data_IF_456655547384
#
_entry.id   IF_456655547384
#
_cell.length_a   1.000
_cell.length_b   1.000
_cell.length_c   1.000
_cell.angle_alpha   90.00
_cell.angle_beta   90.00
_cell.angle_gamma   90.00
#
_symmetry.space_group_name_H-M   'P 1'
#
loop_
_entity.id
_entity.type
_entity.pdbx_description
1 polymer ?
#
# COMPACT_ATOMS: atom_id res chain seq x y z
N UNK A 1 -30.46 14.34 1.67
CA UNK A 1 -29.48 13.62 2.10
C UNK A 1 -28.04 14.46 1.29
N UNK A 2 -27.16 14.87 2.08
CA UNK A 2 -26.09 14.59 1.35
C UNK A 2 -25.35 14.11 0.73
N UNK A 3 -25.00 13.62 -0.57
CA UNK A 3 -23.59 12.53 -0.94
C UNK A 3 -22.26 13.28 -0.39
N UNK A 4 -22.38 12.37 0.62
CA UNK A 4 -20.78 12.32 1.18
C UNK A 4 -20.25 11.84 0.39
N UNK A 5 -19.29 12.73 -0.42
CA UNK A 5 -18.53 12.38 -1.77
C UNK A 5 -17.81 11.24 -1.59
N UNK A 6 -17.64 10.19 -1.81
CA UNK A 6 -17.02 8.81 -1.33
C UNK A 6 -15.41 8.76 -2.11
N UNK A 7 -14.75 9.25 -1.72
CA UNK A 7 -13.72 9.09 -2.38
C UNK A 7 -13.21 8.06 -2.77
N UNK A 8 -13.22 7.90 -4.27
CA UNK A 8 -12.89 6.95 -5.08
C UNK A 8 -12.35 6.05 -4.25
N UNK A 9 -12.25 4.77 -3.25
CA UNK A 9 -11.88 3.92 -2.71
C UNK A 9 -10.21 3.58 -2.98
N UNK A 10 -9.30 3.84 -2.68
CA UNK A 10 -8.08 3.18 -3.33
C UNK A 10 -7.56 2.09 -3.97
N UNK A 11 -8.81 1.19 -3.56
CA UNK A 11 -9.05 -0.48 -3.79
C UNK A 11 -9.84 0.22 -5.72
N UNK A 12 -10.27 1.13 -5.63
CA UNK A 12 -11.46 1.28 -7.05
C UNK A 12 -10.54 1.66 -7.96
N UNK A 13 -9.55 2.75 -7.36
CA UNK A 13 -8.83 3.21 -8.31
C UNK A 13 -7.24 2.69 -8.88
N UNK A 14 -6.92 1.55 -7.80
CA UNK A 14 -6.31 0.50 -8.29
C UNK A 14 -6.72 -0.86 -9.25
N UNK A 15 -8.17 -0.80 -9.48
CA UNK A 15 -8.85 -1.41 -9.82
C UNK A 15 -8.70 -1.11 -11.53
N UNK A 16 -8.95 -0.11 -11.23
CA UNK A 16 -9.06 0.91 -12.93
C UNK A 16 -7.77 0.92 -13.10
N UNK A 17 -6.47 1.19 -12.29
CA UNK A 17 -5.26 1.05 -13.10
C UNK A 17 -4.78 -0.25 -13.71
N UNK A 18 -5.10 -1.66 -12.55
CA UNK A 18 -4.85 -3.04 -13.40
C UNK A 18 -5.39 -2.79 -14.53
N UNK A 19 -6.51 -2.65 -15.25
CA UNK A 19 -6.88 -3.01 -16.04
C UNK A 19 -6.77 -1.80 -17.22
N UNK A 20 -5.77 -0.74 -17.14
CA UNK A 20 -5.50 0.21 -18.13
C UNK A 20 -3.73 -0.27 -18.20
N UNK A 21 -3.21 -0.94 -17.03
CA UNK A 21 -1.91 -1.50 -17.56
C UNK A 21 -2.37 -2.65 -18.38
N UNK A 22 -2.95 -3.91 -18.48
CA UNK A 22 -3.79 -4.79 -19.11
C UNK A 22 -4.02 -4.89 -20.78
N UNK A 23 -4.48 -2.90 -20.75
CA UNK A 23 -5.30 -2.71 -22.02
C UNK A 23 -3.66 -2.21 -22.57
N UNK A 24 -2.89 -1.94 -22.14
CA UNK A 24 -0.87 -1.14 -22.30
C UNK A 24 -0.29 -2.10 -22.60
N UNK A 25 -0.13 -3.25 -21.72
CA UNK A 25 1.02 -3.63 -21.70
C UNK A 25 0.39 -5.64 -21.61
N UNK A 26 1.56 -6.76 -21.68
CA UNK A 26 0.88 -7.96 -21.54
C UNK A 26 0.99 -8.64 -20.69
N UNK A 27 0.26 -9.40 -20.24
CA UNK A 27 -0.42 -10.01 -18.89
C UNK A 27 1.13 -10.58 -18.35
N UNK A 28 2.19 -11.17 -19.04
CA UNK A 28 3.16 -11.46 -18.67
C UNK A 28 4.08 -9.84 -18.21
N UNK A 29 4.05 -9.06 -18.47
CA UNK A 29 4.98 -7.60 -18.50
C UNK A 29 4.22 -7.05 -16.87
N UNK A 30 3.38 -7.57 -16.50
CA UNK A 30 2.63 -6.92 -15.33
C UNK A 30 2.22 -7.75 -14.40
N UNK A 31 2.89 -9.61 -14.51
CA UNK A 31 2.44 -10.55 -13.88
C UNK A 31 2.99 -10.29 -12.32
N UNK A 32 4.16 -9.66 -11.80
CA UNK A 32 4.95 -9.01 -10.82
C UNK A 32 4.88 -7.53 -10.30
N UNK A 33 3.44 -7.47 -10.46
CA UNK A 33 2.78 -6.06 -10.11
C UNK A 33 3.72 -5.24 -9.19
N UNK A 34 3.82 -6.50 -7.85
CA UNK A 34 3.97 -5.77 -6.66
C UNK A 34 5.56 -5.46 -6.49
N UNK A 35 6.58 -6.46 -6.51
CA UNK A 35 7.74 -5.67 -7.25
C UNK A 35 8.20 -4.95 -8.11
N UNK A 36 7.62 -4.95 -9.29
CA UNK A 36 8.03 -3.79 -10.31
C UNK A 36 7.33 -2.49 -9.51
N UNK A 37 6.50 -2.50 -9.06
CA UNK A 37 5.78 -0.93 -8.44
C UNK A 37 6.63 -0.96 -7.59
N UNK A 38 7.24 -1.91 -6.69
CA UNK A 38 8.63 -1.33 -5.64
C UNK A 38 9.84 -1.02 -6.14
N UNK A 39 10.19 -1.11 -7.44
CA UNK A 39 11.31 -0.50 -8.08
C UNK A 39 11.47 0.60 -8.43
N UNK A 40 9.88 0.96 -9.37
CA UNK A 40 9.59 1.83 -9.81
C UNK A 40 9.26 3.05 -8.87
N UNK A 41 9.07 2.73 -7.94
CA UNK A 41 8.67 3.72 -6.59
C UNK A 41 9.93 4.19 -6.20
N UNK A 42 11.21 3.54 -5.81
CA UNK A 42 12.48 3.71 -5.42
C UNK A 42 12.86 4.64 -6.81
N UNK A 43 12.94 4.28 -7.35
CA UNK A 43 13.66 4.92 -9.20
C UNK A 43 12.66 6.56 -9.14
N UNK A 44 12.07 6.92 -8.43
CA UNK A 44 10.59 7.89 -9.01
C UNK A 44 11.74 8.54 -7.17
N UNK A 45 11.42 8.24 -6.34
CA UNK A 45 12.49 8.98 -5.33
C UNK A 45 14.08 9.46 -5.57
N UNK A 46 14.93 8.02 -6.48
CA UNK A 46 16.08 8.20 -6.55
C UNK A 46 16.54 7.60 -7.39
N UNK A 47 16.74 8.43 -8.60
CA UNK A 47 16.83 8.39 -10.16
C UNK A 47 18.32 7.40 -10.32
N UNK A 48 19.29 7.84 -9.19
CA UNK A 48 20.62 7.55 -9.71
C UNK A 48 21.21 6.14 -8.82
N UNK A 49 19.85 5.59 -8.10
CA UNK A 49 20.20 4.55 -7.36
C UNK A 49 19.84 3.38 -8.01
N UNK A 50 18.81 3.08 -8.69
CA UNK A 50 17.92 2.28 -9.47
C UNK A 50 18.54 2.20 -11.27
N UNK A 51 18.43 1.95 -12.21
CA UNK A 51 18.81 1.48 -13.53
C UNK A 51 17.19 1.34 -13.87
N UNK A 52 16.98 1.75 -14.57
CA UNK A 52 15.40 1.19 -15.52
C UNK A 52 15.47 1.08 -16.75
N UNK A 53 15.59 -0.06 -17.37
CA UNK A 53 15.34 -0.27 -18.88
C UNK A 53 14.18 -1.38 -19.88
N UNK A 54 14.23 -1.24 -20.77
CA UNK A 54 12.93 -1.95 -21.45
C UNK A 54 11.64 -1.53 -20.97
N UNK A 55 11.27 -2.66 -20.61
CA UNK A 55 9.33 -2.42 -20.13
C UNK A 55 9.40 -1.85 -18.74
N UNK A 56 10.06 -2.08 -18.08
CA UNK A 56 10.39 -0.80 -16.63
C UNK A 56 10.05 0.45 -17.17
N UNK A 57 10.60 0.87 -17.69
CA UNK A 57 10.97 2.41 -17.77
C UNK A 57 9.77 2.35 -18.70
N UNK A 58 9.14 1.74 -19.46
CA UNK A 58 7.74 2.12 -20.28
C UNK A 58 6.58 1.89 -19.48
N UNK A 59 6.68 1.29 -18.89
CA UNK A 59 5.59 1.23 -17.12
C UNK A 59 5.71 2.24 -16.55
N UNK A 60 7.29 2.76 -16.71
CA UNK A 60 7.41 4.37 -15.37
C UNK A 60 6.40 5.44 -15.79
N UNK A 61 7.13 5.22 -17.34
CA UNK A 61 6.73 6.59 -18.13
C UNK A 61 4.64 6.41 -18.34
N UNK A 62 4.27 5.61 -18.65
CA UNK A 62 3.25 5.15 -18.40
C UNK A 62 2.49 5.78 -17.43
N UNK A 63 2.65 5.15 -16.29
CA UNK A 63 2.44 6.21 -14.74
C UNK A 63 2.35 7.41 -14.61
N UNK A 64 3.67 7.76 -15.20
CA UNK A 64 3.86 9.11 -15.30
C UNK A 64 2.94 10.01 -15.89
N UNK A 65 2.63 9.64 -17.37
CA UNK A 65 1.56 10.11 -18.53
C UNK A 65 0.32 9.95 -18.06
N UNK A 66 -0.30 9.23 -17.50
CA UNK A 66 -1.02 9.39 -16.41
C UNK A 66 -1.64 9.54 -15.36
N UNK A 67 -0.40 10.37 -14.93
CA UNK A 67 -0.64 11.28 -13.69
C UNK A 67 -0.85 10.18 -12.43
N UNK A 68 0.00 9.07 -12.66
CA UNK A 68 -0.22 8.07 -11.22
C UNK A 68 1.43 8.36 -10.85
N UNK A 69 1.63 8.30 -9.42
CA UNK A 69 2.60 8.41 -8.96
C UNK A 69 3.00 7.23 -8.60
N UNK A 70 4.34 6.31 -8.70
CA UNK A 70 4.49 4.87 -8.43
C UNK A 70 4.38 4.43 -6.93
N UNK A 71 4.76 5.76 -6.15
CA UNK A 71 4.88 5.08 -4.65
C UNK A 71 3.39 4.99 -3.96
N UNK A 72 2.75 5.67 -4.27
CA UNK A 72 1.07 5.75 -4.56
C UNK A 72 0.51 4.60 -4.81
N UNK A 73 0.61 4.10 -6.00
CA UNK A 73 0.09 2.86 -6.82
C UNK A 73 0.78 1.64 -6.14
N UNK A 74 2.24 1.76 -5.56
CA UNK A 74 2.96 0.69 -4.45
C UNK A 74 2.35 0.67 -3.42
N UNK A 75 2.31 1.13 -2.62
CA UNK A 75 1.17 1.74 -1.27
C UNK A 75 -0.18 0.81 -1.25
N UNK A 76 -0.74 1.47 -2.60
CA UNK A 76 -2.21 0.62 -2.78
C UNK A 76 -2.18 -0.97 -2.95
N UNK A 77 -1.24 -1.00 -3.63
CA UNK A 77 -0.59 -2.54 -4.08
C UNK A 77 -0.60 -3.50 -2.47
N UNK A 78 0.35 -2.90 -2.09
CA UNK A 78 0.58 -3.26 -0.36
C UNK A 78 -1.12 -3.14 0.55
N UNK A 79 -1.55 -2.15 0.64
CA UNK A 79 -3.25 -2.34 0.87
C UNK A 79 -3.91 -3.39 0.19
N UNK A 80 -3.99 -3.50 -0.56
CA UNK A 80 -4.84 -4.67 -1.17
C UNK A 80 -4.40 -6.11 -0.68
N UNK A 81 -3.29 -6.11 0.17
CA UNK A 81 -2.90 -7.56 1.26
C UNK A 81 -3.53 -7.24 2.44
N UNK A 82 -3.79 -6.00 3.22
CA UNK A 82 -3.76 -5.97 4.41
C UNK A 82 -5.26 -6.42 4.78
N UNK A 83 -5.36 -6.99 5.87
CA UNK A 83 -6.57 -7.92 6.77
C UNK A 83 -7.72 -6.68 6.20
N UNK A 84 -9.20 -7.52 6.53
CA UNK A 84 -10.20 -6.47 6.11
C UNK A 84 -10.42 -5.55 7.49
N UNK A 85 -10.51 -6.05 8.61
CA UNK A 85 -10.09 -5.25 9.60
C UNK A 85 -9.02 -3.70 9.57
N UNK A 86 -8.09 -3.98 9.08
CA UNK A 86 -7.06 -2.72 8.77
C UNK A 86 -7.69 -2.12 7.88
N UNK A 87 -8.64 -2.63 6.69
CA UNK A 87 -9.11 -1.81 5.30
C UNK A 87 -10.11 -0.92 6.12
N UNK A 88 -11.72 -1.81 7.14
CA UNK A 88 -12.23 -1.26 7.54
C UNK A 88 -11.91 0.06 8.41
N UNK A 89 -10.80 0.29 9.07
CA UNK A 89 -10.48 1.16 10.11
C UNK A 89 -10.11 2.62 9.35
N UNK A 90 -9.50 2.19 7.62
CA UNK A 90 -9.38 2.69 7.05
C UNK A 90 -10.82 3.63 6.05
N UNK A 91 -11.08 3.22 5.85
CA UNK A 91 -12.57 3.00 5.27
C UNK A 91 -13.47 3.87 6.25
N UNK A 92 -13.21 3.81 7.35
CA UNK A 92 -13.85 4.90 8.52
C UNK A 92 -12.96 5.92 8.52
N UNK A 93 -12.45 6.13 8.08
CA UNK A 93 -11.09 7.27 8.37
C UNK A 93 -10.04 7.43 10.05
N UNK A 94 -10.25 6.28 10.68
CA UNK A 94 -9.73 5.76 12.04
C UNK A 94 -8.59 5.78 11.87
N UNK A 95 -7.73 5.36 11.04
CA UNK A 95 -6.14 5.49 10.58
C UNK A 95 -5.85 5.77 9.39
N UNK A 96 -4.73 6.13 8.79
CA UNK A 96 -4.45 6.47 7.87
C UNK A 96 -3.56 5.15 7.05
N UNK A 97 -3.15 5.43 5.74
CA UNK A 97 -3.04 4.32 4.82
C UNK A 97 -1.45 4.20 5.05
N UNK A 98 -0.80 4.70 5.78
CA UNK A 98 0.67 4.89 6.17
C UNK A 98 0.62 3.86 7.35
N UNK A 99 -0.12 4.67 8.62
CA UNK A 99 -0.35 3.84 10.00
C UNK A 99 -1.08 1.92 9.38
N UNK A 100 -1.74 2.18 8.58
CA UNK A 100 -2.39 1.04 8.49
C UNK A 100 -1.46 -0.04 7.57
N UNK A 101 -0.16 0.47 7.14
CA UNK A 101 0.82 -0.42 6.56
C UNK A 101 2.09 -0.64 7.26
N UNK A 102 1.82 -0.08 8.48
CA UNK A 102 3.18 -0.16 9.56
C UNK A 102 2.05 -1.16 10.69
N UNK A 103 0.93 -1.23 10.95
CA UNK A 103 0.48 -2.01 11.41
C UNK A 103 0.31 -3.64 10.95
N UNK A 104 -0.13 -3.81 10.06
CA UNK A 104 -0.24 -4.69 9.21
C UNK A 104 0.85 -5.26 9.18
N UNK A 105 2.11 -4.81 8.89
CA UNK A 105 3.94 -5.04 8.80
C UNK A 105 4.15 -5.49 10.43
N UNK A 106 3.92 -4.91 11.31
CA UNK A 106 3.92 -5.26 12.83
C UNK A 106 3.21 -6.80 13.18
N UNK A 107 1.67 -7.06 12.85
CA UNK A 107 0.89 -8.13 12.91
C UNK A 107 1.56 -9.14 11.95
N UNK A 108 2.41 -9.03 10.92
CA UNK A 108 3.34 -10.27 10.43
C UNK A 108 4.23 -10.80 11.42
N UNK A 109 5.08 -9.64 11.71
CA UNK A 109 6.15 -9.91 12.56
C UNK A 109 5.91 -10.72 14.00
N UNK A 110 4.69 -10.47 14.18
CA UNK A 110 4.64 -10.42 15.61
C UNK A 110 4.84 -11.87 16.51
N UNK A 111 5.15 -12.31 17.38
CA UNK A 111 5.46 -13.10 18.37
C UNK A 111 4.83 -13.57 19.18
N UNK A 112 4.78 -14.81 19.46
CA UNK A 112 3.69 -14.86 21.31
C UNK A 112 4.57 -13.93 22.25
N UNK A 113 6.04 -14.26 22.06
CA UNK A 113 6.88 -13.47 23.10
C UNK A 113 6.30 -11.89 22.90
N UNK A 114 6.32 -11.44 21.61
CA UNK A 114 6.19 -9.71 21.60
C UNK A 114 4.72 -9.72 22.38
N UNK A 115 4.01 -10.35 21.65
CA UNK A 115 2.50 -10.19 22.35
C UNK A 115 2.14 -10.16 23.66
N UNK A 116 3.07 -10.79 24.16
CA UNK A 116 2.94 -11.47 25.75
C UNK A 116 3.65 -10.21 26.53
N UNK A 117 5.01 -9.55 26.05
CA UNK A 117 4.96 -8.04 26.27
C UNK A 117 4.43 -6.90 26.10
N UNK A 118 3.46 -7.05 25.19
CA UNK A 118 2.70 -5.93 24.97
C UNK A 118 1.31 -5.96 25.99
N UNK A 119 0.66 -7.01 25.56
CA UNK A 119 0.35 -7.20 26.80
C UNK A 119 0.18 -6.70 28.19
N UNK A 120 1.85 -7.52 29.23
CA UNK A 120 1.96 -7.15 30.15
C UNK A 120 2.44 -5.79 30.22
N UNK A 121 3.26 -5.02 29.41
CA UNK A 121 3.37 -3.49 29.87
C UNK A 121 1.88 -2.26 29.27
N UNK A 122 0.55 -3.25 28.87
CA UNK A 122 -0.76 -2.28 28.80
C UNK A 122 -1.40 -2.40 29.97
N UNK A 123 -1.48 -3.90 30.84
CA UNK A 123 -1.81 -4.17 32.06
C UNK A 123 -0.90 -3.49 33.27
N UNK A 124 0.14 -3.51 32.86
CA UNK A 124 0.63 -2.25 34.29
C UNK A 124 0.84 -0.70 33.88
N UNK A 125 0.23 -0.43 32.96
CA UNK A 125 0.01 0.81 32.26
C UNK A 125 -1.22 1.64 32.97
N UNK A 126 -1.90 0.34 32.94
CA UNK A 126 -3.74 0.49 33.55
C UNK A 126 -3.46 0.62 34.88
N UNK A 127 -3.01 -0.19 35.58
CA UNK A 127 -2.79 -0.48 36.95
C UNK A 127 -2.31 0.54 37.45
N UNK A 128 -1.19 1.55 37.11
CA UNK A 128 -0.51 2.66 37.60
C UNK A 128 -1.01 3.77 37.07
N UNK A 129 -2.47 3.80 36.36
CA UNK A 129 -3.10 4.91 36.11
C UNK A 129 -4.44 4.55 37.20
N UNK A 130 -4.59 3.62 37.96
CA UNK A 130 -5.55 3.34 39.21
C UNK A 130 -5.14 3.93 40.01
#
# INVERSE_FOLDING_TARGET
MKHKNVQKNFLGKLKSLKKELLEAFSEDDVRNLAELMSKLAHYHYNKKKYFMIGKEKEIYNFLIKNSYNPYTVYRWILLEKVPEDIRFQIKQKQITQKRAIAIAFKRRHETNETLAESIRDVGLQLIARM
#
